data_IF_425111503358
#
_entry.id   IF_425111503358
#
_cell.length_a   1.000
_cell.length_b   1.000
_cell.length_c   1.000
_cell.angle_alpha   90.00
_cell.angle_beta   90.00
_cell.angle_gamma   90.00
#
_symmetry.space_group_name_H-M   'P 1'
#
loop_
_entity.id
_entity.type
_entity.pdbx_description
1 polymer ?
#
# COMPACT_ATOMS: atom_id res chain seq x y z
N UNK A 1 15.69 -7.53 -5.76
CA UNK A 1 15.08 -6.49 -5.20
C UNK A 1 13.86 -7.19 -5.59
N UNK A 2 12.58 -6.58 -4.37
CA UNK A 2 11.10 -7.05 -4.65
C UNK A 2 10.51 -5.35 -4.36
N UNK A 3 9.75 -4.34 -5.41
CA UNK A 3 9.26 -3.60 -5.16
C UNK A 3 7.84 -3.96 -5.55
N UNK A 4 6.74 -2.81 -4.49
CA UNK A 4 5.43 -2.64 -4.64
C UNK A 4 5.08 -1.61 -4.92
N UNK A 5 4.45 -1.44 -5.97
CA UNK A 5 3.49 -0.15 -6.40
C UNK A 5 2.46 -0.47 -6.31
N UNK A 6 1.68 0.57 -5.58
CA UNK A 6 0.86 0.82 -4.72
C UNK A 6 -0.15 2.06 -5.17
N UNK A 7 -1.50 1.77 -5.86
CA UNK A 7 -2.29 2.75 -5.99
C UNK A 7 -3.18 3.45 -4.90
N UNK A 8 -2.39 4.70 -4.47
CA UNK A 8 -2.95 5.46 -3.42
C UNK A 8 -4.00 6.04 -3.40
N UNK A 9 -5.16 6.00 -2.35
CA UNK A 9 -6.27 6.83 -2.56
C UNK A 9 -6.65 7.18 -0.70
N UNK A 10 -7.58 7.43 -0.69
CA UNK A 10 -8.49 7.57 1.06
C UNK A 10 -8.23 6.98 2.24
N UNK A 11 -8.18 5.96 2.15
CA UNK A 11 -8.01 4.62 2.87
C UNK A 11 -6.76 3.99 3.20
N UNK A 12 -5.61 4.81 3.71
CA UNK A 12 -4.75 4.19 3.60
C UNK A 12 -4.01 3.00 3.65
N UNK A 13 -5.02 1.96 5.14
CA UNK A 13 -4.82 0.51 5.65
C UNK A 13 -4.45 0.10 4.36
N UNK A 14 -5.43 0.04 3.33
CA UNK A 14 -5.40 -0.95 2.47
C UNK A 14 -3.60 -1.36 1.55
N UNK A 15 -3.20 0.21 1.38
CA UNK A 15 -2.17 0.41 0.88
C UNK A 15 -0.60 -0.37 1.84
N UNK A 16 -1.01 -0.34 3.05
CA UNK A 16 -0.10 -0.41 4.03
C UNK A 16 -0.53 -2.05 4.33
N UNK A 17 -1.84 -2.56 3.85
CA UNK A 17 -1.54 -3.72 3.95
C UNK A 17 -0.67 -4.97 3.17
N UNK A 18 -0.54 -4.44 2.43
CA UNK A 18 0.75 -5.48 1.45
C UNK A 18 1.60 -5.67 1.16
N UNK A 19 2.16 -3.98 2.17
CA UNK A 19 3.54 -3.67 2.72
C UNK A 19 3.92 -4.59 3.67
N UNK A 20 2.75 -4.69 4.44
CA UNK A 20 2.75 -5.66 5.59
C UNK A 20 3.06 -7.01 5.46
N UNK A 21 2.44 -7.68 4.39
CA UNK A 21 1.85 -9.08 4.31
C UNK A 21 3.10 -9.16 3.26
N UNK A 22 3.47 -8.88 2.02
CA UNK A 22 4.79 -9.54 0.78
C UNK A 22 6.28 -9.06 1.29
N UNK A 23 6.34 -8.12 2.88
CA UNK A 23 7.69 -7.44 3.21
C UNK A 23 8.47 -6.73 1.78
N UNK A 24 8.11 -6.31 1.31
CA UNK A 24 9.00 -5.75 -0.51
C UNK A 24 10.31 -4.95 0.06
N UNK A 25 11.40 -4.83 -0.41
CA UNK A 25 12.51 -3.98 -0.50
C UNK A 25 12.53 -2.13 -0.40
N UNK A 26 11.01 -2.07 -1.21
CA UNK A 26 10.34 -0.81 -1.63
C UNK A 26 8.82 -0.81 -1.91
N UNK A 27 8.44 0.04 -1.34
CA UNK A 27 6.56 0.50 -1.83
C UNK A 27 6.90 1.78 -2.76
N UNK A 28 6.01 2.35 -3.99
CA UNK A 28 6.00 2.91 -4.26
C UNK A 28 4.56 3.18 -4.38
N UNK A 29 4.59 4.74 -3.72
CA UNK A 29 2.91 4.95 -3.83
C UNK A 29 2.57 5.62 -4.70
N UNK A 30 1.44 5.23 -5.78
CA UNK A 30 1.02 6.21 -6.91
C UNK A 30 -0.02 7.32 -6.45
N UNK A 31 -0.58 8.16 -6.88
CA UNK A 31 -1.60 9.00 -6.61
C UNK A 31 -1.37 10.51 -7.02
N UNK A 32 -2.17 11.11 -6.76
CA UNK A 32 -2.42 12.98 -6.46
C UNK A 32 -1.38 13.68 -5.09
N UNK A 33 -1.20 14.83 -5.48
CA UNK A 33 0.06 14.87 -4.70
C UNK A 33 -0.87 15.02 -3.09
N UNK A 34 -1.65 14.67 -2.77
CA UNK A 34 -1.94 14.36 -1.71
C UNK A 34 -1.38 13.45 -0.64
N UNK A 35 -0.63 12.35 -1.25
CA UNK A 35 0.36 11.14 -0.91
C UNK A 35 1.56 11.71 -0.19
N UNK A 36 1.95 13.30 -0.94
CA UNK A 36 3.05 14.00 -0.89
C UNK A 36 3.23 14.77 0.33
N UNK A 37 1.85 15.17 1.36
CA UNK A 37 1.58 15.57 2.31
C UNK A 37 2.47 15.33 3.41
N UNK A 38 3.04 16.10 4.52
CA UNK A 38 4.12 15.81 5.85
C UNK A 38 3.64 15.13 6.44
N UNK A 39 2.28 14.58 6.91
CA UNK A 39 1.68 14.52 7.55
C UNK A 39 1.53 12.63 6.94
N UNK A 40 1.22 12.84 5.77
CA UNK A 40 1.33 11.05 5.11
C UNK A 40 2.56 10.84 5.21
N UNK A 41 3.55 11.16 4.84
CA UNK A 41 5.09 11.27 5.27
C UNK A 41 5.44 10.56 7.04
N UNK A 42 4.99 11.15 7.75
CA UNK A 42 4.93 11.00 9.16
C UNK A 42 4.22 9.46 9.46
N UNK A 43 2.89 9.53 9.08
CA UNK A 43 1.99 8.41 9.23
C UNK A 43 2.89 6.83 8.81
N UNK A 44 3.63 7.28 7.71
CA UNK A 44 4.53 6.23 6.96
C UNK A 44 5.55 5.73 7.71
N UNK A 45 6.26 6.67 8.21
CA UNK A 45 7.26 6.00 8.50
C UNK A 45 7.02 5.67 10.63
N UNK A 46 5.77 6.29 10.92
CA UNK A 46 5.53 5.99 11.76
C UNK A 46 5.00 4.30 12.00
N UNK A 47 4.26 3.51 11.17
CA UNK A 47 3.83 2.93 10.67
C UNK A 47 4.94 1.62 10.42
N UNK A 48 5.63 2.31 9.40
CA UNK A 48 7.21 1.12 9.04
C UNK A 48 7.77 1.10 10.48
N UNK A 49 8.17 1.92 11.68
CA UNK A 49 8.27 1.66 13.00
C UNK A 49 7.44 0.85 13.35
N UNK A 50 6.43 0.89 13.67
CA UNK A 50 5.65 0.09 14.32
C UNK A 50 5.35 -1.33 14.15
N UNK A 51 5.37 -1.95 12.77
CA UNK A 51 5.74 -2.97 11.72
C UNK A 51 6.27 -3.37 11.65
N UNK A 52 7.84 -2.90 11.73
CA UNK A 52 9.85 -3.17 11.39
C UNK A 52 9.38 -2.90 10.31
N UNK A 53 8.98 -2.64 9.40
CA UNK A 53 9.37 -3.06 7.99
C UNK A 53 10.43 -2.56 7.41
N UNK A 54 11.51 -3.69 6.75
CA UNK A 54 12.62 -2.95 6.30
C UNK A 54 12.63 -2.15 4.98
N UNK A 55 10.97 -1.98 4.73
CA UNK A 55 11.01 -1.28 3.09
C UNK A 55 11.58 0.06 3.01
N UNK A 56 11.80 0.71 2.14
CA UNK A 56 11.88 2.20 1.62
C UNK A 56 10.44 2.84 0.94
N UNK A 57 10.06 3.67 0.78
CA UNK A 57 8.40 4.15 1.12
C UNK A 57 9.14 5.52 -0.04
N UNK A 58 8.70 5.36 -1.33
CA UNK A 58 8.80 6.18 -2.48
C UNK A 58 7.33 7.03 -3.07
N UNK A 59 7.21 8.09 -3.66
CA UNK A 59 5.97 8.18 -4.30
C UNK A 59 6.18 9.04 -5.76
N UNK A 60 5.39 8.47 -6.47
CA UNK A 60 4.99 8.82 -7.99
C UNK A 60 3.81 9.30 -7.86
N UNK A 61 3.86 11.04 -8.80
CA UNK A 61 2.44 12.10 -8.94
C UNK A 61 1.56 11.04 -10.11
N UNK A 62 0.55 10.71 -9.93
CA UNK A 62 -0.49 10.14 -11.02
C UNK A 62 -2.01 11.10 -11.13
N UNK A 63 -2.72 11.52 -11.42
CA UNK A 63 -3.88 11.70 -11.50
C UNK A 63 -4.81 10.66 -11.74
N UNK A 64 -5.21 10.49 -10.64
CA UNK A 64 -6.20 8.90 -10.35
C UNK A 64 -7.38 8.64 -11.34
N UNK A 65 -8.07 10.10 -11.88
CA UNK A 65 -8.92 10.44 -12.67
C UNK A 65 -8.35 10.12 -14.17
N UNK A 66 -7.15 10.21 -14.13
CA UNK A 66 -6.58 10.31 -15.93
C UNK A 66 -6.16 8.93 -16.23
N UNK A 67 -6.65 8.03 -16.91
CA UNK A 67 -6.58 6.78 -17.44
C UNK A 67 -4.89 6.86 -18.03
N UNK A 68 -4.76 7.98 -18.97
CA UNK A 68 -3.45 7.68 -19.64
C UNK A 68 -2.21 8.27 -18.82
N UNK A 69 -2.25 9.01 -17.50
CA UNK A 69 -1.53 9.60 -17.25
C UNK A 69 -1.64 8.52 -15.75
N UNK A 70 -1.83 7.55 -15.21
CA UNK A 70 -1.68 6.25 -14.48
C UNK A 70 -1.42 5.44 -15.29
N UNK A 71 -2.03 5.00 -16.05
CA UNK A 71 -1.40 3.78 -17.26
C UNK A 71 0.40 4.07 -17.68
N UNK A 72 0.84 5.75 -18.07
CA UNK A 72 2.01 5.85 -18.22
C UNK A 72 2.68 5.90 -17.32
N UNK A 73 2.41 6.48 -16.11
CA UNK A 73 2.85 6.87 -14.58
C UNK A 73 3.20 4.74 -14.31
N UNK A 74 2.68 4.46 -13.78
CA UNK A 74 2.62 2.55 -13.77
C UNK A 74 3.50 2.01 -14.46
N UNK A 75 3.15 2.10 -15.52
CA UNK A 75 4.02 1.66 -17.02
C UNK A 75 5.19 1.61 -16.65
N UNK A 76 5.64 3.10 -16.71
CA UNK A 76 7.55 3.35 -16.52
C UNK A 76 8.01 3.07 -15.31
N UNK A 77 7.40 2.74 -14.32
CA UNK A 77 7.52 2.30 -13.30
C UNK A 77 8.28 0.82 -13.20
N UNK A 78 7.26 0.09 -14.21
CA UNK A 78 7.17 -1.10 -14.03
C UNK A 78 8.11 -1.36 -14.83
N UNK A 79 8.41 -0.72 -15.68
CA UNK A 79 9.46 -0.62 -16.86
C UNK A 79 10.88 -0.47 -16.24
N UNK A 80 10.99 0.87 -15.45
CA UNK A 80 12.29 1.32 -14.74
C UNK A 80 12.87 0.05 -13.75
N UNK A 81 12.03 -0.27 -12.73
CA UNK A 81 12.11 -1.69 -11.78
C UNK A 81 12.88 -2.82 -12.68
N UNK A 82 12.16 -3.18 -13.60
CA UNK A 82 12.45 -4.34 -14.53
C UNK A 82 13.91 -3.99 -15.31
N UNK A 83 13.84 -3.41 -15.44
CA UNK A 83 15.15 -2.94 -16.49
C UNK A 83 16.39 -2.87 -15.20
N UNK A 84 16.10 -2.77 -13.95
CA UNK A 84 16.87 -2.98 -13.03
C UNK A 84 16.97 -4.28 -12.15
N UNK A 85 16.43 -5.41 -12.98
CA UNK A 85 16.80 -6.84 -12.60
C UNK A 85 15.56 -7.15 -11.11
N UNK A 86 14.72 -5.97 -11.09
CA UNK A 86 13.54 -5.98 -10.16
C UNK A 86 12.46 -6.79 -10.22
N UNK A 87 11.84 -7.26 -9.29
CA UNK A 87 10.41 -7.97 -9.52
C UNK A 87 9.87 -6.48 -8.91
N UNK A 88 8.54 -6.62 -9.90
CA UNK A 88 7.60 -5.59 -9.53
C UNK A 88 5.98 -6.20 -9.74
N UNK A 89 5.56 -5.84 -8.56
CA UNK A 89 4.38 -6.17 -8.88
C UNK A 89 3.48 -4.90 -8.35
N UNK A 90 1.91 -4.96 -8.45
CA UNK A 90 1.25 -3.66 -8.70
C UNK A 90 -0.04 -3.97 -7.84
N UNK A 91 -0.19 -3.25 -6.63
CA UNK A 91 -1.35 -3.84 -5.85
C UNK A 91 -2.32 -3.23 -6.42
N UNK A 92 -3.74 -3.23 -6.71
CA UNK A 92 -5.06 -2.40 -7.04
C UNK A 92 -6.05 -2.04 -5.77
N UNK A 93 -5.90 -2.65 -5.00
CA UNK A 93 -6.70 -2.73 -3.70
C UNK A 93 -7.42 -1.23 -3.22
N UNK A 94 -6.17 -0.52 -3.21
CA UNK A 94 -6.19 1.00 -2.60
C UNK A 94 -6.63 1.55 -3.93
N UNK A 95 -6.76 1.79 -5.02
CA UNK A 95 -6.95 2.74 -6.33
C UNK A 95 -8.28 2.85 -6.21
N UNK A 96 -9.25 4.31 -7.21
CA UNK A 96 -10.01 4.55 -7.75
C UNK A 96 -10.39 4.17 -9.06
N UNK A 97 -11.50 3.88 -9.01
CA UNK A 97 -12.34 2.87 -10.60
C UNK A 97 -11.39 2.87 -11.51
N UNK A 98 -11.37 4.07 -11.65
CA UNK A 98 -10.49 4.64 -13.45
C UNK A 98 -8.95 4.25 -13.52
N UNK A 99 -8.37 4.61 -11.72
CA UNK A 99 -7.03 3.77 -11.80
C UNK A 99 -6.90 2.58 -11.77
N UNK A 100 -8.02 2.02 -11.23
CA UNK A 100 -7.56 0.35 -11.07
C UNK A 100 -7.84 -0.25 -12.53
N UNK A 101 -8.43 0.49 -13.36
CA UNK A 101 -8.79 0.62 -15.24
C UNK A 101 -7.65 0.21 -15.68
N UNK A 102 -7.14 1.38 -15.61
CA UNK A 102 -5.65 1.61 -16.30
C UNK A 102 -4.23 0.87 -15.86
N UNK A 103 -4.42 0.93 -14.23
CA UNK A 103 -3.18 -0.41 -13.21
C UNK A 103 -3.67 -1.92 -14.52
N UNK A 104 -5.21 -2.28 -14.22
CA UNK A 104 -5.49 -3.75 -14.74
C UNK A 104 -5.01 -3.54 -16.29
N UNK A 105 -4.99 -2.40 -17.20
CA UNK A 105 -4.66 -2.76 -18.65
C UNK A 105 -3.08 -3.24 -18.78
N UNK A 106 -2.32 -3.39 -17.71
CA UNK A 106 -0.66 -3.41 -17.45
C UNK A 106 -1.06 -4.95 -17.93
N UNK A 107 -1.71 -5.78 -17.33
CA UNK A 107 -1.84 -6.86 -17.41
C UNK A 107 -0.99 -7.77 -18.94
N UNK A 108 -2.16 -7.09 -19.66
CA UNK A 108 -1.58 -7.51 -21.14
C UNK A 108 -0.26 -7.44 -21.58
N UNK A 109 0.46 -6.15 -20.79
CA UNK A 109 1.89 -6.12 -20.94
C UNK A 109 2.89 -6.75 -20.16
N UNK A 110 2.09 -7.45 -19.68
CA UNK A 110 3.39 -8.51 -18.19
C UNK A 110 3.34 -7.86 -17.08
N UNK A 111 2.73 -7.08 -16.46
CA UNK A 111 2.88 -6.68 -15.51
C UNK A 111 2.27 -7.56 -14.40
N UNK A 112 2.96 -7.93 -13.12
CA UNK A 112 2.03 -8.81 -12.15
C UNK A 112 1.33 -8.00 -11.04
N UNK A 113 -0.23 -7.89 -10.86
CA UNK A 113 -1.69 -7.30 -10.49
C UNK A 113 -1.77 -8.15 -8.81
N UNK A 114 -1.99 -7.67 -8.39
CA UNK A 114 -2.46 -8.08 -7.10
C UNK A 114 -3.98 -7.13 -6.66
N UNK A 115 -4.17 -8.11 -6.15
CA UNK A 115 -6.12 -7.27 -5.57
C UNK A 115 -6.32 -7.94 -4.13
N UNK A 116 -6.72 -7.39 -3.04
CA UNK A 116 -7.21 -7.59 -1.66
C UNK A 116 -8.51 -8.39 -1.73
N UNK A 117 -8.71 -9.36 -1.61
CA UNK A 117 -10.20 -9.88 -1.04
C UNK A 117 -10.47 -9.51 -0.11
N UNK A 118 -10.98 -8.50 0.78
CA UNK A 118 -11.80 -8.55 1.56
C UNK A 118 -12.21 -9.84 2.47
N UNK A 119 -13.47 -10.30 1.54
CA UNK A 119 -14.43 -10.85 1.98
C UNK A 119 -14.12 -12.22 2.36
N UNK A 120 -12.64 -13.19 2.00
CA UNK A 120 -11.88 -14.27 1.87
C UNK A 120 -10.97 -13.92 2.39
N UNK A 121 -10.54 -12.31 2.69
CA UNK A 121 -9.53 -12.21 3.93
C UNK A 121 -8.00 -13.09 2.99
N UNK A 122 -7.56 -12.31 1.56
CA UNK A 122 -6.22 -12.99 1.02
C UNK A 122 -6.17 -12.38 -0.04
N UNK A 123 -4.76 -12.39 -0.74
CA UNK A 123 -4.71 -11.51 -2.03
C UNK A 123 -4.74 -12.65 -2.86
N UNK A 124 -5.80 -11.86 -3.91
CA UNK A 124 -5.07 -13.01 -5.38
C UNK A 124 -4.16 -12.21 -6.72
N UNK A 125 -3.46 -13.21 -6.85
CA UNK A 125 -2.52 -12.49 -8.06
C UNK A 125 -3.25 -12.97 -9.26
N UNK A 126 -3.81 -11.71 -10.15
CA UNK A 126 -4.47 -11.86 -11.14
C UNK A 126 -4.20 -12.78 -12.15
N UNK A 127 -3.02 -11.98 -12.48
CA UNK A 127 -2.59 -13.38 -13.90
C UNK A 127 -1.95 -14.47 -13.93
N UNK A 128 -2.36 -15.41 -12.60
CA UNK A 128 -2.12 -16.41 -12.65
C UNK A 128 -3.54 -17.29 -11.42
N UNK A 129 -3.99 -16.63 -11.38
CA UNK A 129 -5.32 -17.15 -10.19
C UNK A 129 -4.78 -17.60 -8.96
N UNK A 130 -3.78 -17.25 -8.64
CA UNK A 130 -3.42 -18.26 -7.25
C UNK A 130 -3.61 -17.08 -6.12
N UNK A 131 -3.70 -17.49 -5.00
CA UNK A 131 -4.30 -16.69 -3.74
C UNK A 131 -3.17 -17.13 -2.58
N UNK A 132 -2.93 -15.89 -1.77
CA UNK A 132 -2.24 -15.65 -0.21
C UNK A 132 -3.53 -15.14 0.56
N UNK A 133 -3.38 -16.65 1.84
CA UNK A 133 -4.02 -16.32 2.88
C UNK A 133 -3.42 -14.68 3.31
N UNK A 134 -3.72 -13.72 3.90
CA UNK A 134 -3.44 -12.84 4.93
C UNK A 134 -3.54 -13.31 6.40
N UNK A 135 -2.28 -13.71 7.36
CA UNK A 135 -2.15 -13.75 8.71
C UNK A 135 -1.66 -12.71 9.62
N UNK A 136 -1.28 -11.22 9.31
CA UNK A 136 -0.91 -10.63 9.72
C UNK A 136 -1.51 -10.15 10.79
N UNK A 137 -1.42 -9.42 12.14
CA UNK A 137 -1.90 -8.63 13.09
C UNK A 137 -1.08 -7.68 13.17
N UNK A 138 -2.07 -6.39 12.89
CA UNK A 138 -2.11 -4.86 12.59
C UNK A 138 -2.71 -4.16 14.11
N UNK A 139 -1.66 -4.13 15.13
CA UNK A 139 -1.85 -3.17 16.10
C UNK A 139 -2.66 -1.70 15.54
N UNK A 140 -3.81 -1.79 16.81
CA UNK A 140 -4.74 -0.82 16.73
C UNK A 140 -4.15 0.86 17.05
N UNK A 141 -3.16 0.96 17.58
CA UNK A 141 -1.99 1.79 17.49
C UNK A 141 -1.16 2.02 16.09
N UNK A 142 -1.15 1.26 15.02
CA UNK A 142 -0.63 0.97 13.62
C UNK A 142 -1.81 1.93 12.85
N UNK A 143 -2.91 0.96 13.36
CA UNK A 143 -4.11 1.47 12.46
C UNK A 143 -4.36 2.91 12.83
N UNK A 144 -4.25 3.05 13.72
CA UNK A 144 -4.88 5.20 13.97
C UNK A 144 -3.59 6.07 13.92
N UNK A 145 -2.17 5.49 13.76
CA UNK A 145 -1.40 6.39 13.11
C UNK A 145 -1.37 6.68 11.18
N UNK A 146 -1.77 5.59 10.83
CA UNK A 146 -1.74 5.86 9.36
C UNK A 146 -3.53 6.37 8.88
N UNK A 147 -4.23 6.29 10.21
CA UNK A 147 -5.07 6.99 9.98
C UNK A 147 -5.17 8.77 9.92
N UNK A 148 -3.68 9.35 10.13
CA UNK A 148 -3.69 10.48 10.90
C UNK A 148 -3.76 10.67 12.56
N UNK A 149 -4.37 9.73 13.33
CA UNK A 149 -4.38 9.33 14.88
C UNK A 149 -3.44 9.85 15.44
N UNK A 150 -2.92 10.30 16.71
CA UNK A 150 -1.91 10.55 17.70
C UNK A 150 -2.56 9.44 18.68
N UNK A 151 -1.56 8.30 19.11
CA UNK A 151 -2.17 7.80 20.60
C UNK A 151 -1.03 8.36 21.49
N UNK A 152 -2.04 8.89 22.99
CA UNK A 152 -1.49 8.94 24.10
C UNK A 152 -1.28 8.19 24.85
N UNK A 153 -0.26 7.50 25.00
CA UNK A 153 -0.12 6.89 26.46
C UNK A 153 -0.25 7.68 27.70
N UNK A 154 -1.89 7.97 28.61
CA UNK A 154 -2.00 8.27 29.59
C UNK A 154 -1.17 7.24 30.38
N UNK A 155 -0.73 7.56 31.26
CA UNK A 155 -0.29 6.57 32.45
C UNK A 155 -1.49 6.91 33.76
N UNK A 156 -2.55 6.50 33.72
CA UNK A 156 -3.57 6.55 35.17
C UNK A 156 -3.90 5.53 34.99
N UNK A 157 -3.42 4.77 36.36
CA UNK A 157 -3.50 4.16 37.00
C UNK A 157 -5.28 3.85 37.37
N UNK A 158 -6.09 3.63 36.15
CA UNK A 158 -7.10 3.57 36.91
C UNK A 158 -7.31 2.18 37.73
N UNK A 159 -7.28 3.28 39.01
CA UNK A 159 -7.79 1.96 40.25
C UNK A 159 -8.99 2.02 40.05
N UNK A 160 -10.01 0.66 39.62
CA UNK A 160 -11.14 0.64 39.94
C UNK A 160 -11.25 -0.25 41.46
N UNK A 161 -10.68 0.47 42.55
CA UNK A 161 -11.23 0.04 44.09
C UNK A 161 -12.50 0.04 43.81
N UNK A 162 -13.46 -1.25 43.24
CA UNK A 162 -14.66 -1.50 43.97
C UNK A 162 -15.32 -1.07 45.55
N UNK A 163 -15.94 -0.22 45.42
CA UNK A 163 -16.96 -0.20 46.49
C UNK A 163 -17.98 -1.31 46.38
#
# INVERSE_FOLDING_TARGET
MKTLIELFDKEPIYNYLAATVFKPDKVIFVGDGGTGRQENVAATDEYARMMKLPCRFERAHARPEDFHDVKRTVGNLIAKEKSRGNECVVDVTGGRDLALVAAGSLMAEGAEIIFYDLKNNEYQFLSNGKTQKVSVDIPCKAFIAIAGGTVYETARNLDFSSE
#
